data_IF_706314077508
#
_entry.id   IF_706314077508
#
_cell.length_a   1.000
_cell.length_b   1.000
_cell.length_c   1.000
_cell.angle_alpha   90.00
_cell.angle_beta   90.00
_cell.angle_gamma   90.00
#
_symmetry.space_group_name_H-M   'P 1'
#
loop_
_entity.id
_entity.type
_entity.pdbx_description
1 polymer ?
#
# COMPACT_ATOMS: atom_id res chain seq x y z
N UNK A 1 -1.73 5.95 26.34
CA UNK A 1 -1.41 5.34 24.60
C UNK A 1 -2.42 5.98 24.08
N UNK A 2 -2.54 6.93 23.40
CA UNK A 2 -3.76 7.52 22.70
C UNK A 2 -3.52 6.58 21.43
N UNK A 3 -4.36 5.71 20.70
CA UNK A 3 -4.52 4.51 20.19
C UNK A 3 -5.24 5.67 18.88
N UNK A 4 -4.59 6.39 17.93
CA UNK A 4 -4.98 7.29 16.53
C UNK A 4 -6.38 6.64 16.02
N UNK A 5 -7.31 7.37 16.29
CA UNK A 5 -8.79 6.98 15.83
C UNK A 5 -8.84 6.29 14.04
N UNK A 6 -9.57 5.70 14.13
CA UNK A 6 -9.81 5.41 12.61
C UNK A 6 -10.43 6.31 11.27
N UNK A 7 -10.60 7.59 12.36
CA UNK A 7 -11.28 8.80 11.60
C UNK A 7 -10.28 8.98 10.88
N UNK A 8 -8.92 9.65 11.65
CA UNK A 8 -7.53 9.87 11.73
C UNK A 8 -7.01 8.98 10.28
N UNK A 9 -6.88 7.71 10.57
CA UNK A 9 -6.33 7.18 9.08
C UNK A 9 -6.68 7.18 7.65
N UNK A 10 -8.42 7.40 7.77
CA UNK A 10 -9.60 7.91 6.70
C UNK A 10 -9.07 8.71 6.54
N UNK A 11 -8.53 10.46 7.03
CA UNK A 11 -8.13 11.53 6.78
C UNK A 11 -7.04 11.65 6.13
N UNK A 12 -6.11 10.78 6.67
CA UNK A 12 -4.41 10.40 6.32
C UNK A 12 -4.78 10.01 4.67
N UNK A 13 -5.28 8.72 4.59
CA UNK A 13 -5.41 8.03 3.24
C UNK A 13 -5.79 9.13 1.91
N UNK A 14 -6.07 10.35 1.97
CA UNK A 14 -6.28 11.09 0.81
C UNK A 14 -4.86 11.13 0.18
N UNK A 15 -4.08 10.57 0.82
CA UNK A 15 -2.46 11.15 0.56
C UNK A 15 -2.23 10.31 -1.09
N UNK A 16 -3.07 9.90 -1.67
CA UNK A 16 -2.35 9.96 -2.86
C UNK A 16 -3.95 10.46 -4.28
N UNK A 17 -3.76 12.14 -4.11
CA UNK A 17 -4.76 12.51 -5.16
C UNK A 17 -4.51 12.56 -5.95
N UNK A 18 -4.94 11.56 -7.52
CA UNK A 18 -5.00 12.04 -8.57
C UNK A 18 -5.48 13.20 -9.04
N UNK A 19 -4.87 14.46 -9.02
CA UNK A 19 -4.99 15.31 -9.39
C UNK A 19 -5.19 14.98 -10.82
N UNK A 20 -6.55 15.06 -11.49
CA UNK A 20 -6.64 14.93 -13.30
C UNK A 20 -6.48 16.23 -14.03
N UNK A 21 -4.95 16.42 -14.00
CA UNK A 21 -4.43 17.99 -14.85
C UNK A 21 -4.40 16.81 -16.47
N UNK A 22 -3.25 18.03 -16.85
CA UNK A 22 -3.43 17.91 -18.54
C UNK A 22 -2.45 16.58 -18.82
N UNK A 23 -1.76 15.97 -17.76
CA UNK A 23 -0.86 15.24 -18.12
C UNK A 23 -1.30 13.48 -17.72
N UNK A 24 -2.22 13.78 -17.46
CA UNK A 24 -2.98 12.01 -16.79
C UNK A 24 -3.88 11.54 -17.98
N UNK A 25 -4.11 10.56 -18.68
CA UNK A 25 -5.10 9.77 -19.73
C UNK A 25 -5.47 8.61 -19.07
N UNK A 26 -6.65 8.41 -19.53
CA UNK A 26 -6.93 6.97 -18.88
C UNK A 26 -7.20 6.96 -17.58
N UNK A 27 -7.48 7.68 -16.43
CA UNK A 27 -7.79 7.06 -15.10
C UNK A 27 -9.16 6.30 -15.25
N UNK A 28 -8.40 5.15 -15.11
CA UNK A 28 -9.70 3.56 -14.66
C UNK A 28 -9.71 3.44 -13.29
N UNK A 29 -10.80 2.75 -12.64
CA UNK A 29 -11.11 2.50 -11.71
C UNK A 29 -10.32 0.76 -11.80
N UNK A 30 -9.94 0.23 -10.08
CA UNK A 30 -9.43 -0.79 -10.36
C UNK A 30 -10.56 -1.71 -9.94
N UNK A 31 -10.75 -2.76 -10.85
CA UNK A 31 -12.03 -3.65 -9.55
C UNK A 31 -11.33 -4.62 -8.14
N UNK A 32 -12.33 -4.25 -7.39
CA UNK A 32 -12.27 -4.61 -6.52
C UNK A 32 -11.81 -6.69 -6.13
N UNK A 33 -12.24 -7.56 -7.60
CA UNK A 33 -11.33 -9.08 -7.50
C UNK A 33 -9.89 -8.80 -7.88
N UNK A 34 -9.65 -7.55 -8.84
CA UNK A 34 -8.66 -7.36 -8.58
C UNK A 34 -7.34 -6.93 -7.82
N UNK A 35 -7.96 -6.47 -6.66
CA UNK A 35 -7.36 -5.98 -5.55
C UNK A 35 -7.15 -6.92 -4.42
N UNK A 36 -8.35 -7.93 -4.32
CA UNK A 36 -8.10 -8.80 -3.61
C UNK A 36 -7.11 -10.15 -4.16
N UNK A 37 -6.98 -10.35 -4.99
CA UNK A 37 -5.50 -10.93 -5.39
C UNK A 37 -4.45 -10.69 -5.45
N UNK A 38 -4.00 -9.11 -5.36
CA UNK A 38 -2.75 -8.58 -4.73
C UNK A 38 -2.65 -9.03 -3.93
N UNK A 39 -1.78 -10.16 -3.86
CA UNK A 39 -0.43 -10.68 -2.43
C UNK A 39 0.51 -9.98 -2.69
N UNK A 40 0.93 -9.16 -0.74
CA UNK A 40 1.65 -8.32 -0.68
C UNK A 40 2.84 -9.39 0.24
N UNK A 41 4.07 -9.49 -0.30
CA UNK A 41 4.82 -10.68 0.22
C UNK A 41 4.96 -9.95 2.02
N UNK A 42 6.03 -10.86 3.37
CA UNK A 42 5.90 -10.44 4.09
C UNK A 42 6.86 -9.59 3.99
N UNK A 43 7.22 -8.54 4.78
CA UNK A 43 8.75 -8.01 4.91
C UNK A 43 9.62 -8.36 4.94
N UNK A 44 10.85 -8.46 5.18
CA UNK A 44 12.15 -9.17 5.44
C UNK A 44 12.88 -7.86 5.77
N UNK A 45 13.62 -8.54 7.12
CA UNK A 45 15.02 -7.74 7.36
C UNK A 45 16.63 -7.74 6.96
N UNK A 46 17.18 -7.12 6.30
CA UNK A 46 18.12 -7.05 5.61
C UNK A 46 19.25 -5.74 6.21
N UNK A 47 20.46 -6.06 6.10
CA UNK A 47 21.89 -4.98 6.07
C UNK A 47 22.16 -4.36 4.28
N UNK A 48 22.71 -3.71 4.13
CA UNK A 48 23.21 -3.27 2.63
C UNK A 48 24.36 -3.65 2.74
N UNK A 49 24.41 -4.04 1.29
CA UNK A 49 26.05 -4.20 1.02
C UNK A 49 27.34 -3.40 0.69
N UNK A 50 26.35 -2.48 0.38
CA UNK A 50 27.60 -0.99 0.66
C UNK A 50 26.66 0.46 1.52
N UNK A 51 27.32 1.13 2.11
CA UNK A 51 27.02 2.17 3.08
C UNK A 51 26.89 1.22 4.64
N UNK A 52 25.73 1.52 5.41
CA UNK A 52 25.80 1.82 6.56
C UNK A 52 25.04 0.33 6.80
N UNK A 53 25.52 -0.68 7.92
CA UNK A 53 25.24 -1.86 7.99
C UNK A 53 24.27 -1.76 9.13
N UNK A 54 23.15 -0.87 9.08
CA UNK A 54 22.11 -0.62 9.99
C UNK A 54 21.28 -2.16 9.87
N UNK A 55 20.24 -2.90 10.65
CA UNK A 55 19.34 -3.45 10.50
C UNK A 55 18.52 -2.62 9.36
N UNK A 56 18.02 -3.14 8.45
CA UNK A 56 16.84 -2.46 7.71
C UNK A 56 15.28 -3.40 7.70
N UNK A 57 14.50 -2.55 7.58
CA UNK A 57 13.31 -3.53 7.11
C UNK A 57 12.49 -3.10 5.92
N UNK A 58 11.94 -3.77 5.08
CA UNK A 58 11.77 -3.70 3.73
C UNK A 58 10.64 -4.63 2.82
N UNK A 59 10.28 -4.94 1.58
CA UNK A 59 10.47 -5.25 0.71
C UNK A 59 11.90 -5.87 -0.47
N UNK A 60 11.71 -7.31 -1.12
CA UNK A 60 12.12 -7.40 -2.17
C UNK A 60 11.69 -6.88 -3.40
N UNK A 61 12.28 -5.86 -4.02
CA UNK A 61 11.42 -5.55 -5.65
C UNK A 61 10.73 -6.59 -6.22
N UNK A 62 11.75 -7.35 -6.70
CA UNK A 62 10.95 -8.77 -7.44
C UNK A 62 10.06 -9.53 -6.89
N UNK A 63 10.31 -9.36 -5.75
CA UNK A 63 8.94 -10.32 -4.76
C UNK A 63 7.41 -9.35 -4.90
N UNK A 64 7.59 -8.22 -5.06
CA UNK A 64 6.18 -7.31 -4.95
C UNK A 64 5.64 -7.47 -6.60
N UNK A 65 4.17 -7.53 -6.54
CA UNK A 65 3.36 -7.36 -7.33
C UNK A 65 3.47 -6.52 -8.86
N UNK A 66 3.79 -6.82 -10.07
CA UNK A 66 4.14 -6.04 -11.04
C UNK A 66 3.14 -4.45 -11.16
N UNK A 67 2.33 -4.45 -10.75
CA UNK A 67 1.49 -3.20 -10.20
C UNK A 67 2.16 -2.12 -9.07
N UNK A 68 3.10 -3.04 -8.38
CA UNK A 68 3.64 -2.07 -7.15
C UNK A 68 5.24 -2.45 -7.56
N UNK A 69 5.49 -3.12 -8.74
CA UNK A 69 6.97 -2.80 -9.03
C UNK A 69 7.51 -1.25 -10.07
N UNK A 70 8.39 -0.81 -9.51
CA UNK A 70 8.87 0.30 -10.50
C UNK A 70 10.44 0.41 -10.55
N UNK A 71 11.19 0.31 -12.08
CA UNK A 71 12.39 0.40 -12.04
C UNK A 71 12.66 -0.66 -11.16
N UNK A 72 14.06 0.31 -10.29
CA UNK A 72 14.84 -0.81 -9.30
C UNK A 72 14.61 -0.70 -7.70
N UNK A 73 13.08 -0.43 -8.04
CA UNK A 73 12.43 -0.63 -6.67
C UNK A 73 10.55 -1.09 -6.54
N UNK A 74 10.10 -0.12 -5.96
CA UNK A 74 8.85 -0.42 -6.28
C UNK A 74 7.91 1.20 -5.94
N UNK A 75 6.73 1.32 -6.80
CA UNK A 75 6.00 2.94 -6.61
C UNK A 75 5.34 2.94 -4.66
N UNK A 76 6.05 3.42 -4.37
CA UNK A 76 5.53 3.92 -2.85
C UNK A 76 3.56 3.63 -2.97
N UNK A 77 3.26 4.78 -3.67
CA UNK A 77 2.17 5.30 -3.34
C UNK A 77 0.99 4.13 -4.25
N UNK A 78 1.81 3.38 -5.08
CA UNK A 78 0.80 1.99 -5.22
C UNK A 78 0.82 1.48 -3.99
N UNK A 79 1.23 1.13 -3.53
CA UNK A 79 1.74 0.26 -2.40
C UNK A 79 1.11 0.49 -0.77
N UNK A 80 0.70 1.91 -1.07
CA UNK A 80 0.11 2.86 0.29
C UNK A 80 -1.23 2.62 -0.19
N UNK A 81 -1.49 2.64 -1.55
CA UNK A 81 -3.03 2.93 -2.02
C UNK A 81 -3.75 1.18 -2.40
N UNK A 82 -3.34 -0.13 -2.26
CA UNK A 82 -3.54 -1.17 -1.78
C UNK A 82 -3.62 -1.28 -0.43
N UNK A 83 -2.73 -1.08 0.41
CA UNK A 83 -2.64 -1.35 1.82
C UNK A 83 -3.77 -0.74 2.18
N UNK A 84 -4.41 0.67 2.17
CA UNK A 84 -5.64 1.44 2.72
C UNK A 84 -6.77 1.23 2.41
N UNK A 85 -6.70 -0.04 0.65
CA UNK A 85 -7.65 -0.56 0.87
C UNK A 85 -8.13 -1.76 1.54
N UNK A 86 -6.99 -2.52 1.04
CA UNK A 86 -7.32 -3.85 2.36
C UNK A 86 -7.42 -3.31 3.94
N UNK A 87 -7.02 -2.84 4.25
CA UNK A 87 -7.54 -2.16 5.55
C UNK A 87 -8.80 -2.18 6.25
N UNK A 88 -9.00 -0.98 5.11
CA UNK A 88 -10.32 -0.81 4.93
C UNK A 88 -11.64 -2.04 4.62
N UNK A 89 -10.85 -2.70 3.68
CA UNK A 89 -12.05 -3.86 3.71
C UNK A 89 -12.16 -5.16 5.03
N UNK A 90 -10.91 -5.15 5.31
CA UNK A 90 -10.96 -5.80 6.18
C UNK A 90 -11.62 -5.08 7.84
N UNK A 91 -11.58 -4.18 8.15
CA UNK A 91 -12.73 -3.65 9.13
C UNK A 91 -13.71 -3.70 8.54
N UNK A 92 -14.25 -3.11 7.36
CA UNK A 92 -15.91 -3.73 6.77
C UNK A 92 -15.69 -5.04 7.17
N UNK A 93 -15.52 -5.93 6.96
CA UNK A 93 -15.74 -7.56 7.56
C UNK A 93 -15.81 -7.76 8.81
N UNK A 94 -15.06 -7.03 9.61
CA UNK A 94 -14.87 -7.07 11.15
C UNK A 94 -16.36 -6.38 11.79
N UNK A 95 -16.36 -5.14 11.07
CA UNK A 95 -17.34 -4.50 11.81
C UNK A 95 -18.78 -5.15 11.50
N UNK A 96 -19.29 -5.91 10.40
CA UNK A 96 -20.12 -6.52 9.96
C UNK A 96 -20.21 -7.74 10.74
N UNK A 97 -19.26 -8.38 11.64
CA UNK A 97 -19.18 -10.01 12.57
C UNK A 97 -19.27 -9.42 13.79
N UNK A 98 -19.54 -7.72 14.03
CA UNK A 98 -19.55 -7.27 15.49
C UNK A 98 -21.37 -7.24 15.93
N UNK A 99 -21.98 -7.99 14.72
CA UNK A 99 -23.41 -7.17 15.47
C UNK A 99 -24.31 -8.83 15.00
#
# INVERSE_FOLDING_TARGET
MSYCSIGDLRRYLQFTPIKVNSDKIDVQKIDEAELEKIIIPKPKKYKRKIGDQREEIGFIAEELPELIRHRNGYDLKALVAILAWKITRIEELLGKNSR
#
